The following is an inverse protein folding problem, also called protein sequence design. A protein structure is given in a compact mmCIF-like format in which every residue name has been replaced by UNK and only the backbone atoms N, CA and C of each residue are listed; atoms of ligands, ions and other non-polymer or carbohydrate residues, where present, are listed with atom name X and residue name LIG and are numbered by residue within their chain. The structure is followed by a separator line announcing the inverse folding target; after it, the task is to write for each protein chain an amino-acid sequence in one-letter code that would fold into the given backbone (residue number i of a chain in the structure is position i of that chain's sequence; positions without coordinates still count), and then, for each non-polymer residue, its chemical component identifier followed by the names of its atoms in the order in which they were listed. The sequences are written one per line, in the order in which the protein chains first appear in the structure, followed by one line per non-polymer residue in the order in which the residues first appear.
data_IF_775196017547
#
_entry.id   IF_775196017547
#
_cell.length_a   1.000
_cell.length_b   1.000
_cell.length_c   1.000
_cell.angle_alpha   90.00
_cell.angle_beta   90.00
_cell.angle_gamma   90.00
#
_symmetry.space_group_name_H-M   'P 1'
#
loop_
_entity.id
_entity.type
_entity.pdbx_description
1 polymer ?
#
# COMPACT_ATOMS: atom_id res chain seq x y z
N UNK A 1 -3.44 18.58 -6.91
CA UNK A 1 -3.26 19.02 -5.10
C UNK A 1 -2.53 17.88 -5.21
N UNK A 2 -1.12 17.81 -4.74
CA UNK A 2 -0.21 17.02 -4.48
C UNK A 2 0.20 16.44 -3.23
N UNK A 3 -0.09 15.35 -2.52
CA UNK A 3 0.39 14.98 -1.10
C UNK A 3 2.54 14.72 -1.29
N UNK A 4 2.63 14.72 -0.09
CA UNK A 4 4.27 14.43 -0.17
C UNK A 4 4.66 14.33 1.51
N UNK A 5 5.19 12.33 1.24
CA UNK A 5 5.17 12.01 2.58
C UNK A 5 6.81 11.79 2.51
N UNK A 6 7.88 12.04 3.42
CA UNK A 6 8.97 11.59 3.60
C UNK A 6 9.28 10.74 4.83
N UNK A 7 10.36 10.06 5.03
CA UNK A 7 10.26 9.04 5.70
C UNK A 7 12.00 8.44 5.51
N UNK A 8 13.14 9.30 6.56
CA UNK A 8 14.17 9.17 6.84
C UNK A 8 14.89 8.20 7.15
N UNK A 9 16.10 7.65 6.77
CA UNK A 9 17.01 6.20 7.56
C UNK A 9 16.23 5.15 7.60
N UNK A 10 15.41 5.12 6.17
CA UNK A 10 14.62 3.56 6.08
C UNK A 10 15.67 2.31 6.12
N UNK A 11 15.29 1.38 6.84
CA UNK A 11 16.28 0.46 6.90
C UNK A 11 15.39 -0.96 6.30
N UNK A 12 14.09 -1.07 6.34
CA UNK A 12 13.22 -2.21 6.45
C UNK A 12 12.28 -1.28 4.90
N UNK A 13 11.46 -1.97 4.27
CA UNK A 13 10.58 -1.94 3.69
C UNK A 13 9.92 -3.00 3.14
N UNK A 14 8.40 -2.87 3.24
CA UNK A 14 7.86 -4.69 3.22
C UNK A 14 6.33 -3.60 2.42
N UNK A 15 6.31 -4.82 1.57
CA UNK A 15 5.20 -4.35 -0.03
C UNK A 15 4.31 -5.37 0.23
N UNK A 16 2.87 -5.21 0.35
CA UNK A 16 1.87 -6.47 0.23
C UNK A 16 0.49 -5.75 -0.59
N UNK A 17 -0.05 -6.63 -1.42
CA UNK A 17 -1.27 -6.04 -2.17
C UNK A 17 -2.20 -7.48 -2.09
N UNK A 18 -3.58 -6.87 -1.30
CA UNK A 18 -4.49 -7.90 -0.92
C UNK A 18 -5.50 -7.55 -2.19
N UNK A 19 -6.33 -8.97 -2.69
CA UNK A 19 -7.30 -8.41 -3.60
C UNK A 19 -8.46 -8.82 -2.84
N UNK A 20 -9.27 -8.04 -2.95
CA UNK A 20 -10.66 -7.95 -2.38
C UNK A 20 -11.64 -8.43 -3.51
N UNK A 21 -12.48 -9.86 -3.42
CA UNK A 21 -13.46 -9.85 -4.48
C UNK A 21 -14.36 -10.77 -3.54
N UNK A 22 -15.60 -10.29 -2.71
CA UNK A 22 -16.16 -11.40 -2.57
C UNK A 22 -17.78 -11.25 -3.42
N UNK A 23 -18.16 -12.15 -4.23
CA UNK A 23 -19.64 -11.74 -4.44
C UNK A 23 -21.08 -12.49 -3.83
N UNK A 24 -20.83 -12.16 -2.68
CA UNK A 24 -21.60 -12.57 -1.56
C UNK A 24 -21.92 -10.78 -0.92
N UNK A 25 -21.27 -10.25 -1.13
CA UNK A 25 -21.07 -8.62 -0.38
C UNK A 25 -21.85 -7.40 -1.79
N UNK A 26 -22.31 -6.39 -1.35
CA UNK A 26 -22.98 -5.92 -2.38
C UNK A 26 -21.76 -4.63 -2.49
N UNK A 27 -20.43 -4.91 -2.19
CA UNK A 27 -19.10 -3.98 -2.14
C UNK A 27 -18.68 -4.53 -3.46
N UNK A 28 -18.35 -3.62 -4.51
CA UNK A 28 -17.60 -3.64 -5.55
C UNK A 28 -15.65 -4.25 -5.16
N UNK A 29 -15.31 -5.12 -5.66
CA UNK A 29 -14.26 -5.57 -5.66
C UNK A 29 -13.35 -4.11 -5.96
N UNK A 30 -12.19 -4.64 -4.83
CA UNK A 30 -11.21 -3.23 -4.82
C UNK A 30 -9.73 -4.02 -4.29
N UNK A 31 -8.57 -3.14 -4.28
CA UNK A 31 -7.55 -4.21 -3.89
C UNK A 31 -6.81 -2.79 -2.97
N UNK A 32 -6.27 -3.63 -1.92
CA UNK A 32 -5.19 -2.83 -0.97
C UNK A 32 -3.84 -3.06 -0.99
N UNK A 33 -3.00 -2.03 -1.22
CA UNK A 33 -1.69 -1.93 -0.81
C UNK A 33 -0.46 -1.46 -0.06
N UNK A 34 -0.43 -2.15 1.41
CA UNK A 34 0.13 -1.91 2.20
C UNK A 34 1.47 -2.05 1.98
N UNK A 35 2.26 -0.44 2.68
CA UNK A 35 3.62 -0.54 3.04
C UNK A 35 3.52 -0.03 4.42
N UNK A 36 4.89 -0.75 4.44
CA UNK A 36 5.33 -0.77 5.70
C UNK A 36 6.77 -0.52 5.54
N UNK A 37 6.94 0.28 6.71
CA UNK A 37 8.59 1.23 6.47
C UNK A 37 9.20 1.31 7.44
N UNK A 38 10.27 0.97 8.07
CA UNK A 38 10.96 0.79 9.61
C UNK A 38 12.02 1.20 9.53
N UNK A 39 12.27 2.71 10.41
CA UNK A 39 13.42 3.41 10.28
C UNK A 39 14.65 2.03 11.03
N UNK A 40 15.95 3.36 11.16
CA UNK A 40 16.89 2.77 11.88
C UNK A 40 16.42 3.27 13.24
N UNK A 41 15.88 3.92 13.85
CA UNK A 41 15.60 4.22 15.36
C UNK A 41 14.54 3.20 15.83
N UNK A 42 14.15 2.41 14.77
CA UNK A 42 12.96 1.30 15.25
C UNK A 42 11.64 1.78 15.28
N UNK A 43 11.07 2.96 14.68
CA UNK A 43 9.62 3.35 14.12
C UNK A 43 9.41 2.54 12.95
N UNK A 44 8.05 2.31 13.42
CA UNK A 44 7.33 1.64 11.83
C UNK A 44 6.29 2.41 11.33
N UNK A 45 5.94 3.01 9.90
CA UNK A 45 5.12 3.85 9.64
C UNK A 45 3.91 2.91 8.64
N UNK A 46 2.90 2.40 8.46
CA UNK A 46 2.33 1.76 7.91
C UNK A 46 1.06 2.91 6.93
N UNK A 47 1.31 2.79 5.40
CA UNK A 47 0.54 3.16 4.63
C UNK A 47 -0.32 2.33 4.07
N UNK A 48 -1.89 2.45 4.07
CA UNK A 48 -2.57 1.58 3.07
C UNK A 48 -3.24 2.63 2.22
N UNK A 49 -3.30 2.39 0.85
CA UNK A 49 -3.76 2.79 -0.37
C UNK A 49 -4.79 1.49 -0.93
N UNK A 50 -5.86 2.33 -0.83
CA UNK A 50 -7.28 1.39 -1.45
C UNK A 50 -7.28 1.91 -3.18
N UNK A 51 -7.73 0.82 -3.90
CA UNK A 51 -7.24 0.95 -5.58
C UNK A 51 -8.68 0.54 -5.89
N UNK A 52 -9.39 1.15 -6.77
CA UNK A 52 -11.04 0.17 -7.08
C UNK A 52 -10.77 -0.81 -8.15
N UNK A 53 -9.39 -0.91 -8.59
CA UNK A 53 -9.12 -1.83 -9.76
C UNK A 53 -8.77 -3.22 -8.86
N UNK A 54 -9.25 -4.38 -8.79
CA UNK A 54 -8.64 -5.24 -7.48
C UNK A 54 -8.34 -6.02 -8.26
N UNK A 55 -7.40 -5.86 -9.66
CA UNK A 55 -6.31 -6.98 -10.33
C UNK A 55 -5.41 -6.12 -10.60
N UNK A 56 -4.92 -4.31 -9.45
CA UNK A 56 -3.73 -3.93 -9.90
C UNK A 56 -2.58 -4.75 -9.00
N UNK A 57 -1.18 -4.43 -9.84
CA UNK A 57 -0.44 -5.19 -9.76
C UNK A 57 0.73 -4.10 -8.65
N UNK A 58 1.28 -4.49 -7.87
CA UNK A 58 3.08 -3.85 -7.34
C UNK A 58 3.29 -3.30 -8.34
N UNK A 59 3.61 -4.15 -9.78
CA UNK A 59 4.45 -3.09 -10.52
C UNK A 59 3.58 -2.53 -11.50
N UNK A 60 2.35 -1.91 -11.23
CA UNK A 60 1.62 -0.72 -11.84
C UNK A 60 1.81 0.59 -11.18
N UNK A 61 2.54 0.53 -9.89
CA UNK A 61 2.98 1.13 -8.73
C UNK A 61 4.43 1.74 -9.65
N UNK A 62 3.82 3.29 -9.37
CA UNK A 62 5.33 4.16 -9.82
C UNK A 62 5.62 4.48 -8.04
N UNK A 63 7.09 4.24 -7.72
CA UNK A 63 7.64 3.95 -6.54
C UNK A 63 8.98 5.34 -6.86
N UNK A 64 9.27 7.03 -6.65
CA UNK A 64 10.03 7.34 -6.91
C UNK A 64 10.84 7.52 -5.40
#
# INVERSE_FOLDING_TARGET
MSSYIQIHSVVEVKLETRHHRNPKESVEPFSITVLEVKDKAGHRSVIQLFHADPDLRIEDLKIE
#
